data_IF_048810383865
#
_entry.id   IF_048810383865
#
_cell.length_a   1.000
_cell.length_b   1.000
_cell.length_c   1.000
_cell.angle_alpha   90.00
_cell.angle_beta   90.00
_cell.angle_gamma   90.00
#
_symmetry.space_group_name_H-M   'P 1'
#
loop_
_entity.id
_entity.type
_entity.pdbx_description
1 polymer ?
#
# COMPACT_ATOMS: atom_id res chain seq x y z
N UNK A 1 -10.99 -8.87 19.32
CA UNK A 1 -11.16 -7.94 20.54
C UNK A 1 -11.43 -6.28 19.84
N UNK A 2 -12.35 -5.88 20.53
CA UNK A 2 -12.50 -4.31 19.95
C UNK A 2 -11.18 -3.47 20.05
N UNK A 3 -11.86 -2.60 19.03
CA UNK A 3 -10.74 -0.99 18.69
C UNK A 3 -11.23 -0.69 20.27
N UNK A 4 -9.91 -0.13 21.20
CA UNK A 4 -9.57 0.92 21.84
C UNK A 4 -9.00 2.18 22.05
N UNK A 5 -9.69 2.89 22.65
CA UNK A 5 -8.40 4.95 22.41
C UNK A 5 -8.49 4.93 23.88
N UNK A 6 -7.49 5.50 24.00
CA UNK A 6 -7.21 6.57 24.64
C UNK A 6 -7.81 8.21 24.69
N UNK A 7 -8.01 8.54 25.57
CA UNK A 7 -8.14 9.85 25.62
C UNK A 7 -7.38 10.77 26.59
N UNK A 8 -7.03 12.02 25.67
CA UNK A 8 -6.48 12.93 27.13
C UNK A 8 -7.56 13.56 27.59
N UNK A 9 -7.23 14.65 28.82
CA UNK A 9 -7.63 15.24 29.91
C UNK A 9 -8.69 16.02 29.31
N UNK A 10 -9.16 16.52 28.04
CA UNK A 10 -9.76 17.64 27.44
C UNK A 10 -10.72 16.54 26.35
N UNK A 11 -10.53 15.01 26.23
CA UNK A 11 -11.45 14.24 25.73
C UNK A 11 -10.84 13.50 24.00
N UNK A 12 -9.67 13.94 23.43
CA UNK A 12 -9.09 13.84 22.38
C UNK A 12 -8.47 12.95 22.50
N UNK A 13 -8.80 12.38 21.12
CA UNK A 13 -8.28 10.37 21.32
C UNK A 13 -6.79 10.62 21.01
N UNK A 14 -5.62 10.18 21.27
CA UNK A 14 -4.30 10.31 21.48
C UNK A 14 -3.59 8.73 20.85
N UNK A 15 -4.13 8.10 21.06
CA UNK A 15 -3.80 6.27 21.08
C UNK A 15 -4.66 5.60 20.81
N UNK A 16 -4.43 4.28 20.23
CA UNK A 16 -5.34 2.96 19.86
C UNK A 16 -4.61 1.89 20.15
N UNK A 17 -5.23 1.14 20.82
CA UNK A 17 -5.17 -0.40 20.53
C UNK A 17 -5.72 -1.13 19.96
N UNK A 18 -5.44 -1.79 18.75
CA UNK A 18 -5.95 -2.94 18.07
C UNK A 18 -5.16 -4.18 18.12
N UNK A 19 -6.21 -4.97 17.67
CA UNK A 19 -5.16 -6.77 17.39
C UNK A 19 -3.91 -6.28 16.26
N UNK A 20 -3.14 -7.24 16.62
CA UNK A 20 -1.91 -7.35 15.97
C UNK A 20 -2.26 -7.46 14.33
N UNK A 21 -3.09 -7.94 14.18
CA UNK A 21 -3.16 -8.35 12.82
C UNK A 21 -4.29 -7.03 11.86
N UNK A 22 -4.27 -6.50 12.82
CA UNK A 22 -4.93 -5.29 11.77
C UNK A 22 -3.83 -4.29 11.93
N UNK A 23 -3.43 -4.23 13.04
CA UNK A 23 -2.45 -2.98 13.17
C UNK A 23 -0.95 -3.35 11.23
N UNK A 24 -0.80 -4.35 11.18
CA UNK A 24 0.00 -5.46 10.21
C UNK A 24 -0.33 -4.99 8.79
N UNK A 25 -1.69 -5.06 8.87
CA UNK A 25 -2.48 -4.68 7.21
C UNK A 25 -2.98 -3.44 7.34
N UNK A 26 -2.97 -2.46 8.36
CA UNK A 26 -2.53 -0.89 8.26
C UNK A 26 -1.30 -0.28 7.59
N UNK A 27 -0.77 -1.24 7.94
CA UNK A 27 1.04 -0.96 7.61
C UNK A 27 1.22 -1.24 6.15
N UNK A 28 0.75 -2.72 6.13
CA UNK A 28 1.14 -2.69 4.78
C UNK A 28 0.28 -1.44 3.55
N UNK A 29 -0.99 -1.48 3.93
CA UNK A 29 -2.27 -0.39 3.27
C UNK A 29 -1.11 1.24 3.19
N UNK A 30 -0.34 1.23 4.38
CA UNK A 30 0.14 2.92 4.06
C UNK A 30 1.76 2.35 3.31
N UNK A 31 2.39 0.99 3.14
CA UNK A 31 3.15 0.95 2.28
C UNK A 31 2.75 0.87 0.45
N UNK A 32 1.67 0.41 0.31
CA UNK A 32 1.15 0.54 -1.12
C UNK A 32 1.04 2.10 -1.30
N UNK A 33 0.67 2.97 -0.30
CA UNK A 33 0.05 4.02 -0.66
C UNK A 33 1.44 4.64 -1.09
N UNK A 34 2.35 4.64 -0.01
CA UNK A 34 3.32 4.92 -0.81
C UNK A 34 4.30 4.70 -2.15
N UNK A 35 4.32 3.57 -2.33
CA UNK A 35 4.59 3.06 -3.41
C UNK A 35 3.75 3.75 -4.51
N UNK A 36 2.60 3.55 -4.56
CA UNK A 36 1.66 4.86 -5.67
C UNK A 36 2.27 6.37 -5.66
N UNK A 37 2.18 6.82 -4.46
CA UNK A 37 2.80 7.94 -4.34
C UNK A 37 3.86 8.51 -5.41
N UNK A 38 4.98 7.31 -4.66
CA UNK A 38 6.36 7.10 -5.92
C UNK A 38 6.40 7.18 -7.02
N UNK A 39 5.86 6.60 -7.45
CA UNK A 39 5.63 6.10 -8.34
C UNK A 39 4.47 6.78 -9.88
N UNK A 40 4.39 7.93 -9.39
CA UNK A 40 2.99 8.59 -9.66
C UNK A 40 3.30 9.44 -11.00
N UNK A 41 4.49 10.14 -10.70
CA UNK A 41 5.22 10.73 -12.12
C UNK A 41 6.17 10.03 -12.82
N UNK A 42 6.29 8.91 -12.83
CA UNK A 42 7.64 7.69 -13.72
C UNK A 42 6.64 8.04 -14.76
N UNK A 43 7.49 7.56 -15.78
CA UNK A 43 7.30 7.57 -17.08
C UNK A 43 7.17 6.51 -17.38
N UNK A 44 5.24 6.39 -18.31
CA UNK A 44 4.53 5.17 -18.07
C UNK A 44 4.80 4.88 -19.61
N UNK A 45 5.18 3.43 -19.50
CA UNK A 45 5.16 2.66 -21.36
C UNK A 45 3.45 1.84 -21.47
N UNK A 46 3.13 1.91 -22.94
CA UNK A 46 1.84 1.21 -23.27
C UNK A 46 1.95 -0.82 -22.44
N UNK A 47 0.59 -0.88 -22.10
CA UNK A 47 0.66 -2.34 -22.38
C UNK A 47 1.21 -3.22 -23.34
N UNK A 48 0.74 -2.54 -24.39
CA UNK A 48 1.69 -3.30 -25.57
C UNK A 48 3.09 -3.45 -25.64
N UNK A 49 3.50 -2.10 -25.35
CA UNK A 49 5.32 -2.21 -25.37
C UNK A 49 5.40 -2.88 -24.41
N UNK A 50 4.77 -3.15 -23.06
CA UNK A 50 5.25 -3.84 -21.98
C UNK A 50 5.19 -5.42 -22.98
N UNK A 51 3.67 -5.52 -22.97
CA UNK A 51 3.85 -6.98 -23.11
C UNK A 51 4.98 -7.44 -24.64
N UNK A 52 5.18 -6.70 -25.45
CA UNK A 52 6.44 -6.88 -26.57
C UNK A 52 7.83 -7.12 -25.61
N UNK A 53 8.60 -6.20 -24.98
CA UNK A 53 8.93 -6.09 -23.84
C UNK A 53 9.36 -7.60 -23.21
N UNK A 54 8.02 -8.11 -22.51
CA UNK A 54 8.49 -9.42 -21.78
C UNK A 54 8.21 -10.82 -22.49
N UNK A 55 7.81 -10.45 -23.94
CA UNK A 55 8.21 -11.68 -25.16
C UNK A 55 9.19 -11.56 -25.70
N UNK A 56 9.99 -10.42 -25.60
CA UNK A 56 11.33 -10.21 -26.13
C UNK A 56 12.37 -10.60 -25.00
N UNK A 57 12.01 -10.85 -23.53
CA UNK A 57 12.57 -11.26 -22.55
C UNK A 57 12.56 -12.88 -22.41
N UNK A 58 11.36 -13.57 -22.68
CA UNK A 58 10.98 -14.83 -22.88
C UNK A 58 10.21 -14.99 -21.58
N UNK A 59 9.96 -13.88 -20.48
CA UNK A 59 9.11 -13.79 -19.96
C UNK A 59 7.52 -14.10 -19.75
N UNK A 60 7.08 -13.37 -20.81
CA UNK A 60 5.69 -14.02 -21.71
C UNK A 60 5.75 -14.95 -22.52
N UNK A 61 4.63 -15.85 -22.75
CA UNK A 61 4.98 -16.69 -24.19
C UNK A 61 4.05 -15.94 -25.34
N UNK A 62 3.96 -16.47 -26.56
CA UNK A 62 3.27 -15.70 -27.74
C UNK A 62 1.99 -15.76 -27.84
#
# INVERSE_FOLDING_TARGET
MSTQFFTDDLGNKVAVVIPIKGHDELMEDAVDFAAVAERRDEEQISLAELKSQLIADGLLPH
#
